data_IF_317562084118
#
_entry.id   IF_317562084118
#
_cell.length_a   1.000
_cell.length_b   1.000
_cell.length_c   1.000
_cell.angle_alpha   90.00
_cell.angle_beta   90.00
_cell.angle_gamma   90.00
#
_symmetry.space_group_name_H-M   'P 1'
#
loop_
_entity.id
_entity.type
_entity.pdbx_description
1 polymer ?
#
# COMPACT_ATOMS: atom_id res chain seq x y z
N UNK A 1 6.34 11.15 -0.56
CA UNK A 1 5.28 11.20 1.22
C UNK A 1 4.94 10.01 1.32
N UNK A 2 5.35 9.31 2.35
CA UNK A 2 4.40 8.42 2.99
C UNK A 2 3.51 8.80 3.79
N UNK A 3 2.42 7.47 4.25
CA UNK A 3 1.17 8.36 4.28
C UNK A 3 1.29 8.42 5.89
N UNK A 4 2.19 7.80 6.79
CA UNK A 4 2.58 8.42 8.09
C UNK A 4 2.90 9.91 8.19
N UNK A 5 3.92 10.44 7.99
CA UNK A 5 4.64 11.60 7.67
C UNK A 5 2.95 12.90 7.23
N UNK A 6 1.93 12.36 7.21
CA UNK A 6 0.63 13.05 6.26
C UNK A 6 0.51 13.84 7.90
N UNK A 7 0.45 15.10 8.15
CA UNK A 7 0.13 15.90 8.97
C UNK A 7 -1.42 16.04 9.55
N UNK A 8 -1.89 15.92 8.07
CA UNK A 8 -3.77 16.60 7.73
C UNK A 8 -3.91 15.87 7.04
N UNK A 9 -5.07 14.23 6.74
CA UNK A 9 -5.53 13.77 6.35
C UNK A 9 -6.47 14.46 5.11
N UNK A 10 -5.62 13.91 3.76
CA UNK A 10 -6.96 15.13 2.66
C UNK A 10 -8.44 14.20 2.37
N UNK A 11 -9.27 15.05 1.96
CA UNK A 11 -10.21 14.93 1.86
C UNK A 11 -10.87 13.27 1.65
N UNK A 12 -12.04 13.00 1.64
CA UNK A 12 -12.49 11.38 1.79
C UNK A 12 -12.97 11.34 0.40
N UNK A 13 -12.49 10.07 -0.18
CA UNK A 13 -12.49 9.81 -1.50
C UNK A 13 -11.51 10.40 -2.54
N UNK A 14 -10.74 11.00 -1.74
CA UNK A 14 -9.68 12.22 -3.09
C UNK A 14 -8.67 11.26 -3.23
N UNK A 15 -8.38 10.77 -4.29
CA UNK A 15 -6.93 10.23 -4.76
C UNK A 15 -5.58 11.33 -4.82
N UNK A 16 -5.13 10.41 -4.11
CA UNK A 16 -3.48 11.13 -3.80
C UNK A 16 -2.70 9.92 -4.36
N UNK A 17 -1.08 10.48 -4.48
CA UNK A 17 0.16 9.88 -4.79
C UNK A 17 1.01 9.61 -3.05
N UNK A 18 1.29 8.77 -2.96
CA UNK A 18 2.09 8.32 -1.69
C UNK A 18 2.93 6.96 -2.43
N UNK A 19 4.23 6.97 -1.38
CA UNK A 19 5.13 6.35 -1.57
C UNK A 19 4.71 5.25 -0.46
N UNK A 20 5.18 3.86 -1.34
CA UNK A 20 5.28 2.71 -0.30
C UNK A 20 6.39 1.95 -0.68
N UNK A 21 6.96 1.69 0.91
CA UNK A 21 8.08 0.38 0.96
C UNK A 21 7.30 -0.82 0.39
N UNK A 22 8.15 -0.98 -0.63
CA UNK A 22 7.59 -2.97 -1.07
C UNK A 22 8.89 -3.62 -0.51
N UNK A 23 8.75 -4.92 -0.31
CA UNK A 23 9.89 -5.97 -0.03
C UNK A 23 9.82 -6.33 -1.57
N UNK A 24 11.15 -7.09 -1.96
CA UNK A 24 11.42 -7.48 -3.55
C UNK A 24 11.46 -9.17 -2.84
N UNK A 25 10.80 -9.83 -3.18
CA UNK A 25 11.06 -11.31 -3.43
C UNK A 25 11.93 -12.02 -3.85
N UNK A 26 13.36 -11.93 -3.39
CA UNK A 26 14.75 -12.24 -4.35
C UNK A 26 15.09 -13.84 -4.10
N UNK A 27 15.18 -14.43 -5.17
CA UNK A 27 16.00 -15.78 -4.53
C UNK A 27 17.69 -15.40 -4.59
N UNK A 28 18.50 -15.50 -3.57
CA UNK A 28 19.57 -14.73 -3.29
C UNK A 28 20.53 -16.34 -4.73
N UNK A 29 21.80 -15.98 -4.62
CA UNK A 29 22.61 -16.91 -5.28
C UNK A 29 22.70 -18.46 -4.80
N UNK A 30 22.26 -19.06 -3.13
CA UNK A 30 21.57 -20.08 -2.84
C UNK A 30 20.90 -20.50 -2.59
N UNK A 31 19.50 -19.92 -3.63
CA UNK A 31 18.08 -20.05 -3.13
C UNK A 31 17.64 -20.03 -2.15
N UNK A 32 17.85 -19.23 -1.14
CA UNK A 32 17.66 -18.43 -0.25
C UNK A 32 16.63 -17.60 -0.75
N UNK A 33 15.21 -17.13 0.29
CA UNK A 33 14.66 -16.18 -0.27
C UNK A 33 15.29 -15.02 0.63
N UNK A 34 15.72 -13.95 0.29
CA UNK A 34 15.79 -12.59 0.53
C UNK A 34 14.78 -11.47 1.05
N UNK A 35 14.69 -11.01 1.79
CA UNK A 35 13.45 -10.26 2.24
C UNK A 35 14.15 -8.81 2.38
N UNK A 36 14.71 -8.02 1.35
CA UNK A 36 15.10 -6.57 1.76
C UNK A 36 14.00 -5.63 0.75
N UNK A 37 14.07 -4.76 1.99
CA UNK A 37 13.32 -3.31 1.77
C UNK A 37 14.10 -2.29 0.29
N UNK A 38 13.95 -2.99 -0.87
CA UNK A 38 14.51 -2.53 -2.20
C UNK A 38 14.31 -1.61 -3.51
N UNK A 39 13.10 -1.18 -3.05
CA UNK A 39 12.46 -0.52 -3.65
C UNK A 39 11.24 0.97 -2.85
N UNK A 40 10.77 1.71 -3.13
CA UNK A 40 9.99 2.72 -3.43
C UNK A 40 8.51 2.68 -4.45
N UNK A 41 7.52 2.58 -4.36
CA UNK A 41 6.71 2.68 -5.34
C UNK A 41 6.01 3.51 -5.43
N UNK A 42 5.18 4.39 -6.09
CA UNK A 42 4.51 5.12 -6.30
C UNK A 42 3.45 4.75 -6.36
N UNK A 43 2.23 5.15 -5.34
CA UNK A 43 0.72 4.75 -5.74
C UNK A 43 -0.04 5.33 -5.44
N UNK A 44 -0.97 5.13 -5.99
CA UNK A 44 -2.41 6.24 -6.02
C UNK A 44 -3.41 5.58 -5.05
N UNK A 45 -3.63 5.65 -3.95
CA UNK A 45 -4.39 5.79 -2.84
C UNK A 45 -5.55 6.64 -2.52
N UNK A 46 -7.01 5.89 -2.08
CA UNK A 46 -7.92 6.95 -1.39
C UNK A 46 -8.22 6.28 -0.38
N UNK A 47 -8.76 7.41 0.60
CA UNK A 47 -9.64 6.76 1.79
C UNK A 47 -11.03 6.22 1.31
N UNK A 48 -11.32 5.51 1.57
CA UNK A 48 -12.72 4.74 1.58
C UNK A 48 -13.68 4.18 2.61
N UNK A 49 -14.77 4.61 2.94
CA UNK A 49 -15.66 3.74 4.11
C UNK A 49 -15.83 2.82 3.53
N UNK A 50 -15.38 1.46 4.55
CA UNK A 50 -15.76 0.25 4.56
C UNK A 50 -16.82 -0.25 5.98
N UNK A 51 -17.28 -1.48 5.79
CA UNK A 51 -17.90 -1.98 6.73
C UNK A 51 -17.50 -1.51 7.88
N UNK A 52 -16.60 -1.56 8.64
CA UNK A 52 -15.24 -1.31 10.00
C UNK A 52 -14.85 -0.32 9.70
N UNK A 53 -15.49 0.72 9.23
CA UNK A 53 -14.81 2.14 9.42
C UNK A 53 -13.94 3.00 8.17
N UNK A 54 -13.81 3.72 8.14
CA UNK A 54 -12.78 4.46 7.27
C UNK A 54 -11.40 3.27 6.81
N UNK A 55 -10.77 3.37 5.90
CA UNK A 55 -9.35 2.98 5.45
C UNK A 55 -8.69 3.51 4.08
N UNK A 56 -7.34 3.38 4.35
CA UNK A 56 -6.70 4.02 2.86
C UNK A 56 -6.83 2.40 2.34
N UNK A 57 -7.26 2.48 0.49
CA UNK A 57 -6.97 1.43 -0.39
C UNK A 57 -6.62 2.09 -1.47
N UNK A 58 -5.79 1.24 -2.20
CA UNK A 58 -4.95 1.39 -3.54
C UNK A 58 -6.29 1.50 -4.46
N UNK A 59 -5.95 2.48 -5.52
CA UNK A 59 -6.91 2.67 -6.30
C UNK A 59 -5.95 1.78 -8.01
N UNK A 60 -7.04 1.39 -8.08
CA UNK A 60 -6.63 0.32 -9.58
C UNK A 60 -6.64 2.33 -10.82
N UNK A 61 -5.27 2.03 -11.84
CA UNK A 61 -5.56 2.43 -13.13
C UNK A 61 -5.61 1.52 -14.28
N UNK A 62 -6.07 0.68 -13.60
CA UNK A 62 -6.54 -0.34 -15.13
C UNK A 62 -6.77 -1.84 -13.93
N UNK A 63 -8.17 -2.03 -14.77
CA UNK A 63 -9.02 -3.47 -14.74
C UNK A 63 -7.89 -4.65 -13.83
N UNK A 64 -7.18 -5.43 -14.58
CA UNK A 64 -6.17 -6.13 -14.62
C UNK A 64 -4.92 -5.56 -13.81
N UNK A 65 -4.66 -4.73 -13.00
CA UNK A 65 -3.66 -4.41 -12.59
C UNK A 65 -3.24 -5.32 -11.83
N UNK A 66 -3.68 -5.80 -10.61
CA UNK A 66 -3.97 -6.75 -9.71
C UNK A 66 -2.71 -8.33 -10.64
N UNK A 67 -3.03 -8.37 -11.67
CA UNK A 67 -2.68 -9.65 -12.25
C UNK A 67 -1.10 -9.91 -12.79
N UNK A 68 -0.33 -8.21 -13.00
CA UNK A 68 1.08 -8.01 -13.85
C UNK A 68 1.60 -7.02 -12.89
N UNK A 69 1.09 -6.46 -11.58
CA UNK A 69 1.48 -5.80 -10.67
C UNK A 69 2.20 -6.26 -9.70
N UNK A 70 3.36 -7.03 -9.99
CA UNK A 70 4.00 -8.33 -8.63
C UNK A 70 3.50 -7.66 -7.48
N UNK A 71 4.10 -6.28 -7.40
CA UNK A 71 4.26 -5.36 -6.04
C UNK A 71 2.38 -5.29 -5.44
N UNK A 72 1.01 -5.43 -6.31
CA UNK A 72 -0.05 -5.00 -5.32
C UNK A 72 -0.65 -5.76 -4.75
N UNK A 73 -0.89 -6.70 -4.34
CA UNK A 73 -0.93 -7.95 -3.25
C UNK A 73 0.06 -7.31 -1.78
N UNK A 74 1.58 -6.70 -1.78
CA UNK A 74 2.32 -6.92 -0.99
C UNK A 74 1.48 -5.44 -0.81
N UNK A 75 1.31 -4.44 -1.22
CA UNK A 75 1.24 -2.65 -1.08
C UNK A 75 -0.39 -2.77 -0.63
N UNK A 76 -1.33 -3.75 -0.60
CA UNK A 76 -2.32 -3.88 -0.04
C UNK A 76 -2.17 -4.47 1.50
N UNK A 77 -1.55 -5.84 1.87
CA UNK A 77 -1.17 -6.22 3.02
C UNK A 77 -0.71 -4.74 3.82
N UNK A 78 0.44 -3.96 3.91
CA UNK A 78 1.09 -2.66 4.10
C UNK A 78 -0.17 -1.96 4.23
N UNK A 79 -0.98 -1.31 3.63
CA UNK A 79 -2.13 -0.73 3.39
C UNK A 79 -3.20 -1.12 4.63
N UNK A 80 -3.02 -2.68 4.70
CA UNK A 80 -4.31 -3.26 5.00
C UNK A 80 -3.95 -3.11 6.94
N UNK A 81 -2.46 -3.14 7.25
CA UNK A 81 -1.59 -3.22 8.70
C UNK A 81 -1.41 -1.96 8.83
N UNK A 82 -1.28 -0.63 8.03
CA UNK A 82 -1.52 0.72 8.45
C UNK A 82 -3.06 1.16 8.72
N UNK A 83 -3.73 0.45 8.08
CA UNK A 83 -4.93 1.05 9.22
C UNK A 83 -5.24 0.58 10.12
N UNK A 84 -5.34 -0.30 10.72
CA UNK A 84 -4.91 -0.90 12.09
C UNK A 84 -4.09 0.05 13.08
N UNK A 85 -2.74 0.16 12.06
CA UNK A 85 -1.83 1.00 13.27
C UNK A 85 -2.29 2.50 13.45
N UNK A 86 -2.85 3.10 12.73
CA UNK A 86 -3.69 3.94 12.80
C UNK A 86 -5.06 3.91 13.07
N UNK A 87 -5.67 3.04 13.65
CA UNK A 87 -6.57 2.74 13.95
C UNK A 87 -8.21 3.30 13.37
N UNK A 88 -8.00 2.94 12.35
CA UNK A 88 -8.84 3.28 10.73
C UNK A 88 -10.24 1.96 10.66
N UNK A 89 -9.35 0.78 11.14
CA UNK A 89 -10.23 -0.15 11.21
C UNK A 89 -10.32 -0.80 12.63
N UNK A 90 -11.14 -1.61 12.63
CA UNK A 90 -11.11 -2.69 14.29
C UNK A 90 -11.42 -4.05 13.89
#
# INVERSE_FOLDING_TARGET
>A
MRIEEMKVLPKLYRVITVELDVLRNGFGANYGVIYDIDTIVKRKVRRVLDTDGWRWALVREYHNQEQWDYFFEYDKECLHELNYTLGLIK
#
